data_IF_287456912726
#
_entry.id   IF_287456912726
#
_cell.length_a   1.000
_cell.length_b   1.000
_cell.length_c   1.000
_cell.angle_alpha   90.00
_cell.angle_beta   90.00
_cell.angle_gamma   90.00
#
_symmetry.space_group_name_H-M   'P 1'
#
loop_
_entity.id
_entity.type
_entity.pdbx_description
1 polymer ?
#
# COMPACT_ATOMS: atom_id res chain seq x y z
N UNK A 1 0.64 -17.11 32.18
CA UNK A 1 -0.23 -15.70 33.16
C UNK A 1 -0.68 -14.69 32.30
N UNK A 2 -1.71 -14.44 32.04
CA UNK A 2 -2.58 -13.75 31.42
C UNK A 2 -2.48 -11.98 31.55
N UNK A 3 -2.20 -10.96 30.86
CA UNK A 3 -1.92 -9.72 30.78
C UNK A 3 -3.06 -9.28 30.46
N UNK A 4 -3.97 -8.11 31.58
CA UNK A 4 -4.99 -7.20 30.91
C UNK A 4 -4.39 -5.98 30.37
N UNK A 5 -4.89 -6.02 29.50
CA UNK A 5 -4.22 -4.54 28.40
C UNK A 5 -5.51 -3.79 29.27
N UNK A 6 -6.87 -3.62 29.59
CA UNK A 6 -7.30 -2.31 29.87
C UNK A 6 -6.89 -1.92 31.61
N UNK A 7 -6.05 -2.83 31.87
CA UNK A 7 -6.04 -2.10 33.80
C UNK A 7 -4.30 -2.55 34.06
N UNK A 8 -4.18 -3.14 33.00
CA UNK A 8 -2.38 -4.01 33.35
C UNK A 8 -2.23 -5.03 34.02
N UNK A 9 -3.30 -5.14 34.68
CA UNK A 9 -3.17 -6.31 35.72
C UNK A 9 -2.76 -7.67 35.36
N UNK A 10 -2.62 -8.51 35.71
CA UNK A 10 -2.29 -10.20 35.63
C UNK A 10 -3.52 -11.12 35.95
N UNK A 11 -3.77 -12.26 35.46
CA UNK A 11 -4.13 -13.08 35.57
C UNK A 11 -5.89 -13.06 35.05
N UNK A 12 -6.02 -12.20 34.25
CA UNK A 12 -7.34 -12.59 33.86
C UNK A 12 -7.56 -11.40 32.18
N UNK A 13 -8.50 -11.96 31.47
CA UNK A 13 -8.55 -11.18 30.27
C UNK A 13 -9.44 -10.07 30.24
N UNK A 14 -9.11 -8.95 29.61
CA UNK A 14 -9.31 -8.00 29.21
C UNK A 14 -11.03 -7.62 29.52
N UNK A 15 -11.63 -9.08 29.11
CA UNK A 15 -13.23 -8.80 28.89
C UNK A 15 -13.77 -9.35 30.04
N UNK A 16 -13.16 -10.01 31.13
CA UNK A 16 -13.27 -10.11 32.54
C UNK A 16 -13.06 -9.33 33.48
N UNK A 17 -12.64 -7.98 32.86
CA UNK A 17 -11.97 -6.83 33.98
C UNK A 17 -13.41 -5.99 34.45
N UNK A 18 -13.11 -6.21 35.68
CA UNK A 18 -13.74 -4.74 36.51
C UNK A 18 -13.47 -3.70 36.33
N UNK A 19 -12.57 -3.44 36.21
CA UNK A 19 -11.93 -1.97 36.39
C UNK A 19 -12.46 -1.08 35.31
N UNK A 20 -12.62 -0.09 35.50
CA UNK A 20 -13.28 0.73 34.50
C UNK A 20 -11.90 0.76 33.74
N UNK A 21 -12.67 0.89 32.06
CA UNK A 21 -11.27 0.73 31.33
C UNK A 21 -10.87 2.16 31.08
N UNK A 22 -9.19 2.44 31.13
CA UNK A 22 -8.56 3.57 31.20
C UNK A 22 -9.54 4.27 29.85
N UNK A 23 -9.86 5.76 30.19
CA UNK A 23 -10.41 6.78 29.34
C UNK A 23 -9.09 6.71 28.17
N UNK A 24 -8.67 6.90 27.14
CA UNK A 24 -7.82 7.73 26.49
C UNK A 24 -7.45 8.74 26.43
N UNK A 25 -6.65 9.60 26.93
CA UNK A 25 -6.48 11.02 27.35
C UNK A 25 -6.25 11.95 25.57
N UNK A 26 -6.09 12.78 25.84
CA UNK A 26 -6.25 13.56 24.36
C UNK A 26 -5.26 13.26 23.36
N UNK A 27 -4.11 12.84 24.38
CA UNK A 27 -2.18 12.79 24.01
C UNK A 27 -2.08 11.40 23.19
N UNK A 28 -2.86 10.62 23.89
CA UNK A 28 -3.05 8.80 23.06
C UNK A 28 -3.91 9.07 22.00
N UNK A 29 -4.98 9.72 22.18
CA UNK A 29 -5.68 10.27 20.35
C UNK A 29 -5.39 10.45 19.61
N UNK A 30 -4.58 11.88 19.51
CA UNK A 30 -3.64 12.54 19.06
C UNK A 30 -2.32 11.73 18.27
N UNK A 31 -1.90 10.71 19.10
CA UNK A 31 -0.72 10.12 18.57
C UNK A 31 -1.32 8.76 18.24
N UNK A 32 -2.52 7.93 18.00
CA UNK A 32 -3.42 7.16 17.32
C UNK A 32 -3.66 7.78 16.30
N UNK A 33 -3.96 9.03 15.75
CA UNK A 33 -4.64 9.90 14.60
C UNK A 33 -3.23 9.67 13.67
N UNK A 34 -2.34 10.52 13.63
CA UNK A 34 -0.95 10.31 13.63
C UNK A 34 -0.59 9.62 13.02
N UNK A 35 -0.24 8.22 13.59
CA UNK A 35 0.03 6.57 13.16
C UNK A 35 -0.99 6.48 12.10
N UNK A 36 -2.47 6.65 12.32
CA UNK A 36 -3.09 6.15 11.14
C UNK A 36 -3.09 6.70 10.10
N UNK A 37 -2.84 8.74 9.50
CA UNK A 37 -2.30 9.61 8.96
C UNK A 37 -1.24 8.96 8.10
N UNK A 38 -0.38 8.19 8.88
CA UNK A 38 0.96 7.93 8.10
C UNK A 38 0.70 6.62 8.08
N UNK A 39 0.23 6.13 7.93
CA UNK A 39 -0.62 4.56 7.73
C UNK A 39 -0.88 4.20 6.40
N UNK A 40 -2.20 5.88 6.33
CA UNK A 40 -2.97 6.13 5.16
C UNK A 40 -2.31 6.50 3.90
N UNK A 41 -1.01 7.23 4.11
CA UNK A 41 -0.12 7.91 3.60
C UNK A 41 0.76 7.18 2.81
N UNK A 42 1.14 5.84 3.61
CA UNK A 42 1.86 4.85 3.02
C UNK A 42 1.10 3.90 2.29
N UNK A 43 -0.02 3.72 2.15
CA UNK A 43 -1.16 2.68 1.08
C UNK A 43 -1.14 3.45 0.11
N UNK A 44 -1.46 5.00 0.24
CA UNK A 44 -1.73 5.92 -0.85
C UNK A 44 -0.24 5.69 -2.09
N UNK A 45 0.59 5.81 -1.08
CA UNK A 45 2.14 5.85 -1.69
C UNK A 45 2.30 4.35 -2.56
N UNK A 46 2.21 3.51 -1.60
CA UNK A 46 2.28 2.13 -2.35
C UNK A 46 0.72 1.52 -3.75
N UNK A 47 0.03 2.08 -3.63
CA UNK A 47 -0.78 2.21 -4.55
C UNK A 47 -0.22 2.82 -5.96
N UNK A 48 0.28 4.22 -5.81
CA UNK A 48 0.60 5.10 -6.84
C UNK A 48 1.81 4.26 -7.19
N UNK A 49 2.97 3.89 -6.85
CA UNK A 49 4.36 2.66 -6.95
C UNK A 49 3.67 1.71 -8.24
N UNK A 50 2.30 1.00 -7.43
CA UNK A 50 1.85 0.29 -8.69
C UNK A 50 1.52 0.67 -10.00
N UNK A 51 0.64 1.40 -9.94
CA UNK A 51 0.12 1.84 -11.07
C UNK A 51 1.40 2.38 -11.98
N UNK A 52 2.04 3.41 -11.32
CA UNK A 52 3.21 3.69 -12.21
C UNK A 52 4.22 2.25 -12.70
N UNK A 53 4.50 1.30 -12.17
CA UNK A 53 5.00 -0.02 -12.31
C UNK A 53 4.29 -0.89 -13.00
N UNK A 54 2.83 -0.61 -13.27
CA UNK A 54 1.94 -1.25 -14.56
C UNK A 54 2.05 -0.44 -15.80
N UNK A 55 1.82 1.06 -15.36
CA UNK A 55 2.40 2.24 -16.84
C UNK A 55 3.72 2.07 -17.40
N UNK A 56 4.43 1.62 -16.78
CA UNK A 56 6.15 1.09 -17.46
C UNK A 56 5.61 0.20 -18.20
N UNK A 57 5.24 -1.26 -17.40
CA UNK A 57 4.95 -2.76 -18.42
C UNK A 57 4.31 -2.11 -19.94
N UNK A 58 3.36 -1.84 -19.68
CA UNK A 58 2.25 -0.99 -21.37
C UNK A 58 3.48 -0.35 -21.88
N UNK A 59 3.92 0.51 -21.38
CA UNK A 59 4.99 1.42 -22.08
C UNK A 59 6.05 0.14 -22.95
N UNK A 60 6.66 -1.07 -22.59
CA UNK A 60 7.63 -1.29 -23.25
C UNK A 60 6.90 -2.45 -24.19
N UNK A 61 5.66 -2.27 -24.13
CA UNK A 61 4.82 -3.34 -24.79
C UNK A 61 4.49 -2.42 -26.04
N UNK A 62 4.25 -1.40 -25.79
CA UNK A 62 4.22 -0.28 -26.95
C UNK A 62 5.11 0.05 -27.63
N UNK A 63 6.47 -0.05 -26.95
CA UNK A 63 7.88 0.05 -28.06
C UNK A 63 8.24 -1.11 -28.57
N UNK A 64 8.18 -2.07 -28.36
CA UNK A 64 8.13 -3.48 -28.99
C UNK A 64 7.21 -3.57 -29.71
N UNK A 65 5.61 -2.99 -29.87
CA UNK A 65 5.24 -2.93 -30.99
C UNK A 65 5.53 -2.05 -32.37
N UNK A 66 5.87 -0.83 -31.73
CA UNK A 66 6.50 0.06 -32.63
C UNK A 66 8.02 -0.16 -33.22
N UNK A 67 8.97 -0.85 -32.80
CA UNK A 67 9.69 -1.73 -33.27
C UNK A 67 9.16 -2.43 -34.48
N UNK A 68 8.17 -3.52 -33.91
CA UNK A 68 7.68 -4.44 -34.96
C UNK A 68 7.55 -3.62 -36.12
N UNK A 69 5.95 -2.56 -36.06
CA UNK A 69 5.95 -2.33 -37.35
C UNK A 69 6.89 -1.51 -38.25
N UNK A 70 7.55 -0.75 -37.63
CA UNK A 70 8.50 -0.08 -38.34
C UNK A 70 9.87 -1.11 -39.15
N UNK A 71 9.79 -1.90 -38.62
CA UNK A 71 10.45 -3.36 -39.34
C UNK A 71 9.93 -3.93 -40.53
N UNK A 72 8.61 -4.27 -40.53
CA UNK A 72 7.48 -4.95 -41.30
C UNK A 72 7.38 -3.57 -42.73
N UNK A 73 7.48 -2.40 -42.13
CA UNK A 73 7.45 -1.20 -43.17
C UNK A 73 8.80 -1.51 -44.09
N UNK A 74 10.06 -1.28 -43.75
CA UNK A 74 11.17 -1.75 -44.21
C UNK A 74 11.66 -2.84 -45.02
N UNK A 75 10.94 -3.71 -44.79
CA UNK A 75 10.91 -5.29 -45.19
C UNK A 75 9.90 -5.17 -46.68
N UNK A 76 8.67 -4.20 -46.44
CA UNK A 76 7.82 -4.30 -47.41
C UNK A 76 8.47 -3.49 -48.65
N UNK A 77 9.36 -2.24 -48.15
CA UNK A 77 9.73 -1.34 -49.29
C UNK A 77 10.75 -2.17 -49.58
N UNK A 78 11.60 -3.03 -49.20
CA UNK A 78 12.69 -4.17 -49.40
C UNK A 78 12.20 -4.65 -50.14
N UNK A 79 10.77 -5.08 -50.63
CA UNK A 79 10.35 -6.18 -50.93
C UNK A 79 9.32 -5.78 -52.91
N UNK A 80 9.65 -4.36 -52.43
CA UNK A 80 8.75 -3.56 -53.76
C UNK A 80 9.96 -3.05 -54.39
N UNK A 81 11.33 -3.10 -53.97
CA UNK A 81 12.13 -2.55 -54.67
C UNK A 81 12.90 -3.85 -55.62
#
# INVERSE_FOLDING_TARGET
QIRCYNCRGLGHFARDCTVRPRRRDAAYLQTQLLIAQKEEAGIQLQAEEYDLMAAATDLDEIEEVNANCILMANLQQASSL
#
